data_IF_941290690996
#
_entry.id   IF_941290690996
#
_cell.length_a   1.000
_cell.length_b   1.000
_cell.length_c   1.000
_cell.angle_alpha   90.00
_cell.angle_beta   90.00
_cell.angle_gamma   90.00
#
_symmetry.space_group_name_H-M   'P 1'
#
loop_
_entity.id
_entity.type
_entity.pdbx_description
1 polymer ?
#
# COMPACT_ATOMS: atom_id res chain seq x y z
N UNK A 1 0.91 0.90 74.15
CA UNK A 1 0.53 1.40 72.60
C UNK A 1 1.74 1.20 71.86
N UNK A 2 1.04 -0.02 71.11
CA UNK A 2 2.13 -0.55 70.23
C UNK A 2 1.33 -0.58 68.85
N UNK A 3 2.20 0.67 67.85
CA UNK A 3 1.88 1.12 66.45
C UNK A 3 2.24 -0.46 66.31
N UNK A 4 1.42 -1.67 65.93
CA UNK A 4 2.11 -2.69 65.16
C UNK A 4 1.69 -1.71 63.30
N UNK A 5 2.70 -0.95 62.78
CA UNK A 5 3.04 -0.58 61.36
C UNK A 5 2.72 -1.93 60.89
N UNK A 6 1.72 -2.40 60.02
CA UNK A 6 1.54 -3.51 59.08
C UNK A 6 2.41 -2.93 58.00
N UNK A 7 3.26 -3.04 57.89
CA UNK A 7 3.94 -3.34 56.46
C UNK A 7 2.87 -4.08 55.14
N UNK A 8 2.24 -3.47 54.45
CA UNK A 8 1.16 -4.22 53.85
C UNK A 8 2.35 -4.44 52.99
N UNK A 9 3.06 -5.84 52.62
CA UNK A 9 4.25 -6.32 51.57
C UNK A 9 3.25 -5.72 50.35
N UNK A 10 4.28 -4.66 49.65
CA UNK A 10 4.08 -4.10 48.49
C UNK A 10 4.03 -5.27 47.47
N UNK A 11 3.22 -5.83 47.53
CA UNK A 11 2.90 -6.89 46.03
C UNK A 11 3.78 -6.46 45.38
N UNK A 12 5.04 -6.48 45.03
CA UNK A 12 6.23 -6.83 43.82
C UNK A 12 5.29 -7.77 43.06
N UNK A 13 4.51 -7.18 42.32
CA UNK A 13 4.26 -8.51 40.96
C UNK A 13 5.64 -9.09 40.69
N UNK A 14 5.83 -10.18 41.07
CA UNK A 14 6.98 -11.66 40.64
C UNK A 14 6.91 -11.05 38.96
N UNK A 15 7.97 -10.37 38.20
CA UNK A 15 7.94 -10.29 36.96
C UNK A 15 8.55 -11.72 36.11
N UNK A 16 8.07 -12.10 35.55
CA UNK A 16 7.99 -13.90 34.96
C UNK A 16 9.82 -13.90 34.82
N UNK A 17 9.88 -14.64 35.34
CA UNK A 17 11.39 -15.42 35.58
C UNK A 17 11.89 -16.00 33.96
N UNK A 18 11.59 -15.27 33.32
CA UNK A 18 11.64 -16.32 31.98
C UNK A 18 13.26 -16.01 31.53
N UNK A 19 13.85 -16.66 31.06
CA UNK A 19 15.33 -17.04 30.39
C UNK A 19 15.26 -16.32 29.09
N UNK A 20 15.53 -14.70 28.90
CA UNK A 20 15.56 -14.23 27.45
C UNK A 20 16.45 -14.77 26.26
N UNK A 21 17.25 -15.87 26.60
CA UNK A 21 18.59 -16.21 25.96
C UNK A 21 17.45 -17.23 25.00
N UNK A 22 16.69 -18.27 25.69
CA UNK A 22 15.75 -19.10 25.39
C UNK A 22 14.98 -18.85 24.37
N UNK A 23 14.30 -17.71 24.54
CA UNK A 23 13.17 -17.27 24.03
C UNK A 23 13.60 -16.65 22.91
N UNK A 24 14.39 -15.95 22.87
CA UNK A 24 15.18 -14.88 21.45
C UNK A 24 15.50 -16.14 20.27
N UNK A 25 16.66 -17.53 21.09
CA UNK A 25 16.54 -18.22 20.27
C UNK A 25 15.40 -19.37 19.75
N UNK A 26 14.53 -19.56 20.18
CA UNK A 26 13.04 -19.84 20.02
C UNK A 26 12.20 -18.99 19.07
N UNK A 27 12.08 -17.94 19.60
CA UNK A 27 11.74 -16.55 18.06
C UNK A 27 12.59 -16.64 16.89
N UNK A 28 13.92 -16.39 16.95
CA UNK A 28 14.64 -16.64 15.79
C UNK A 28 14.58 -17.63 15.17
N UNK A 29 14.16 -18.98 15.65
CA UNK A 29 14.28 -20.50 14.66
C UNK A 29 12.54 -20.58 14.27
N UNK A 30 11.80 -20.18 14.66
CA UNK A 30 10.10 -19.77 14.43
C UNK A 30 9.84 -19.19 13.31
N UNK A 31 10.72 -17.51 13.31
CA UNK A 31 10.98 -17.09 11.96
C UNK A 31 12.08 -17.73 11.61
N UNK A 32 12.65 -18.03 11.03
CA UNK A 32 13.45 -19.23 9.89
C UNK A 32 12.69 -20.16 9.26
N UNK A 33 11.82 -20.56 10.23
CA UNK A 33 10.92 -22.18 9.53
C UNK A 33 9.70 -21.04 8.79
N UNK A 34 9.29 -20.12 9.34
CA UNK A 34 7.90 -19.38 8.73
C UNK A 34 8.64 -18.81 7.08
N UNK A 35 10.09 -17.94 7.41
CA UNK A 35 10.17 -18.03 5.76
C UNK A 35 10.70 -19.15 5.38
N UNK A 36 11.01 -20.58 5.35
CA UNK A 36 11.19 -21.53 4.72
C UNK A 36 10.13 -21.99 3.94
N UNK A 37 9.08 -22.00 4.96
CA UNK A 37 7.44 -22.45 4.36
C UNK A 37 7.58 -21.58 3.67
N UNK A 38 7.09 -19.86 3.66
CA UNK A 38 6.68 -19.42 2.39
C UNK A 38 7.10 -19.01 1.41
N UNK A 39 9.02 -19.40 1.25
CA UNK A 39 9.54 -19.63 -0.25
C UNK A 39 9.34 -20.81 -0.41
N UNK A 40 9.22 -21.97 0.33
CA UNK A 40 8.08 -23.17 -0.34
C UNK A 40 6.89 -22.92 -1.07
N UNK A 41 6.16 -22.19 -0.33
CA UNK A 41 4.67 -22.05 -1.28
C UNK A 41 4.93 -21.07 -2.54
N UNK A 42 5.76 -20.11 -2.21
CA UNK A 42 6.05 -19.22 -3.28
C UNK A 42 6.41 -20.20 -4.41
N UNK A 43 7.61 -21.25 -4.33
CA UNK A 43 8.03 -22.16 -5.24
C UNK A 43 6.97 -22.96 -6.07
N UNK A 44 6.09 -23.35 -5.12
CA UNK A 44 4.75 -24.36 -5.62
C UNK A 44 4.34 -23.50 -6.15
N UNK A 45 4.27 -22.10 -5.83
CA UNK A 45 3.26 -21.34 -6.78
C UNK A 45 3.25 -21.54 -8.19
N UNK A 46 5.08 -20.85 -7.96
CA UNK A 46 5.18 -20.64 -9.45
C UNK A 46 5.70 -21.97 -9.85
N UNK A 47 5.79 -22.84 -9.49
CA UNK A 47 5.96 -24.48 -10.42
C UNK A 47 4.63 -25.11 -11.22
N UNK A 48 3.88 -24.53 -10.16
CA UNK A 48 2.10 -24.89 -10.91
C UNK A 48 1.80 -23.81 -12.00
N UNK A 49 2.09 -22.89 -11.95
CA UNK A 49 1.53 -21.73 -12.97
C UNK A 49 3.05 -22.32 -14.12
N UNK A 50 4.12 -22.93 -14.30
CA UNK A 50 5.01 -23.21 -15.38
C UNK A 50 4.68 -24.46 -15.92
N UNK A 51 4.11 -25.31 -15.10
CA UNK A 51 3.62 -26.66 -15.21
C UNK A 51 2.27 -26.74 -15.65
N UNK A 52 1.29 -25.42 -15.91
CA UNK A 52 0.10 -25.85 -15.98
C UNK A 52 -0.67 -26.16 -17.62
N UNK A 53 -1.21 -26.39 -18.14
CA UNK A 53 -1.99 -26.71 -19.36
C UNK A 53 -2.76 -25.30 -19.81
N UNK A 54 -1.63 -24.42 -19.62
CA UNK A 54 -2.44 -22.81 -20.44
C UNK A 54 -2.57 -22.72 -21.64
N UNK A 55 -3.80 -22.49 -22.48
CA UNK A 55 -3.75 -22.42 -23.74
C UNK A 55 -3.35 -21.04 -24.31
N UNK A 56 -2.50 -20.69 -25.33
CA UNK A 56 -1.78 -19.46 -25.98
C UNK A 56 -2.83 -18.98 -26.33
N UNK A 57 -3.08 -17.56 -26.27
CA UNK A 57 -3.87 -16.77 -26.33
C UNK A 57 -3.61 -16.56 -27.54
N UNK A 58 -4.56 -15.91 -28.29
CA UNK A 58 -4.25 -15.32 -30.04
C UNK A 58 -4.17 -14.41 -29.72
N UNK A 59 -2.73 -13.94 -30.56
CA UNK A 59 -2.04 -12.89 -30.29
C UNK A 59 -2.73 -11.86 -31.24
N UNK A 60 -3.93 -11.23 -31.00
CA UNK A 60 -4.42 -10.21 -31.94
C UNK A 60 -3.35 -8.78 -32.23
N UNK A 61 -3.35 -8.82 -33.48
CA UNK A 61 -2.25 -7.72 -33.88
C UNK A 61 -3.29 -6.63 -33.38
N UNK A 62 -2.28 -5.43 -32.78
CA UNK A 62 -2.94 -4.07 -32.06
C UNK A 62 -3.40 -3.90 -33.30
N UNK A 63 -4.84 -2.92 -33.46
CA UNK A 63 -5.09 -2.09 -34.55
C UNK A 63 -4.75 -0.62 -34.45
N UNK A 64 -3.99 0.09 -35.17
CA UNK A 64 -2.77 1.15 -35.65
C UNK A 64 -3.85 2.03 -34.80
N UNK A 65 -3.18 2.74 -33.98
CA UNK A 65 -4.17 3.96 -33.04
C UNK A 65 -4.89 3.34 -31.95
N UNK A 66 -5.26 2.34 -31.76
CA UNK A 66 -5.92 1.10 -30.56
C UNK A 66 -5.14 2.21 -29.04
N UNK A 67 -6.41 2.52 -28.76
CA UNK A 67 -5.67 2.72 -26.50
C UNK A 67 -5.60 1.50 -26.17
N UNK A 68 -4.10 1.84 -25.73
CA UNK A 68 -3.80 0.82 -24.43
C UNK A 68 -4.54 0.04 -23.90
N UNK A 69 -5.10 1.53 -23.27
CA UNK A 69 -6.11 1.46 -21.80
C UNK A 69 -6.95 0.46 -22.08
N UNK A 70 -8.04 0.95 -23.42
CA UNK A 70 -9.01 -0.23 -23.50
C UNK A 70 -8.37 -1.52 -23.51
N UNK A 71 -7.14 -2.44 -24.23
CA UNK A 71 -6.79 -3.22 -24.45
C UNK A 71 -6.63 -3.71 -22.84
N UNK A 72 -5.67 -3.43 -22.10
CA UNK A 72 -5.19 -3.54 -20.95
C UNK A 72 -6.46 -3.44 -20.08
N UNK A 73 -7.80 -3.16 -20.11
CA UNK A 73 -8.53 -2.81 -19.04
C UNK A 73 -8.69 -4.60 -18.67
N UNK A 74 -8.64 -5.57 -18.96
CA UNK A 74 -9.26 -6.53 -18.15
C UNK A 74 -7.93 -6.89 -16.94
N UNK A 75 -6.73 -6.35 -17.32
CA UNK A 75 -5.80 -6.29 -16.33
C UNK A 75 -5.49 -5.34 -15.71
N UNK A 76 -6.13 -4.05 -15.69
CA UNK A 76 -5.97 -3.05 -14.93
C UNK A 76 -7.03 -3.45 -13.91
N UNK A 77 -8.16 -3.65 -14.65
CA UNK A 77 -9.15 -4.09 -13.24
C UNK A 77 -8.95 -5.24 -12.33
N UNK A 78 -8.13 -6.35 -12.66
CA UNK A 78 -7.65 -7.29 -12.06
C UNK A 78 -6.82 -6.63 -10.72
N UNK A 79 -5.90 -5.87 -10.99
CA UNK A 79 -5.01 -4.98 -10.44
C UNK A 79 -5.95 -4.49 -9.49
N UNK A 80 -6.64 -3.38 -9.66
CA UNK A 80 -7.65 -2.67 -8.67
C UNK A 80 -8.42 -3.55 -7.76
N UNK A 81 -8.42 -4.77 -8.40
CA UNK A 81 -9.44 -6.12 -7.61
C UNK A 81 -8.83 -6.58 -6.22
N UNK A 82 -7.40 -6.64 -7.16
CA UNK A 82 -6.44 -7.10 -5.93
C UNK A 82 -5.86 -6.35 -4.86
N UNK A 83 -6.14 -4.92 -5.43
CA UNK A 83 -5.54 -3.97 -4.25
C UNK A 83 -6.92 -3.77 -3.14
N UNK A 84 -7.91 -3.95 -3.86
CA UNK A 84 -8.88 -4.29 -2.88
C UNK A 84 -9.53 -5.08 -1.96
N UNK A 85 -9.20 -6.08 -2.41
CA UNK A 85 -9.11 -7.35 -1.88
C UNK A 85 -8.02 -7.37 -0.61
N UNK A 86 -6.67 -6.80 -0.92
CA UNK A 86 -5.80 -6.72 0.12
C UNK A 86 -5.95 -5.64 1.08
N UNK A 87 -6.26 -4.65 0.86
CA UNK A 87 -7.07 -3.65 1.73
C UNK A 87 -7.39 -4.53 2.78
N UNK A 88 -8.78 -5.28 2.27
CA UNK A 88 -10.04 -6.23 2.92
C UNK A 88 -9.20 -6.85 3.71
N UNK A 89 -8.49 -7.76 3.51
CA UNK A 89 -8.02 -8.54 4.29
C UNK A 89 -6.96 -8.07 5.21
N UNK A 90 -5.82 -6.91 4.91
CA UNK A 90 -5.35 -6.32 5.92
C UNK A 90 -6.03 -5.72 6.96
N UNK A 91 -7.19 -5.14 6.26
CA UNK A 91 -8.21 -4.44 7.20
C UNK A 91 -8.81 -5.58 8.39
N UNK A 92 -9.32 -6.86 7.58
CA UNK A 92 -9.78 -7.60 9.01
C UNK A 92 -8.25 -8.23 9.73
N UNK A 93 -7.38 -8.51 9.02
CA UNK A 93 -6.31 -9.20 9.87
C UNK A 93 -5.26 -8.02 10.87
N UNK A 94 -5.73 -6.94 10.50
CA UNK A 94 -5.13 -5.81 10.91
C UNK A 94 -4.44 -5.72 12.87
N UNK A 95 -5.85 -6.40 13.38
CA UNK A 95 -5.67 -6.69 14.80
C UNK A 95 -4.92 -7.94 14.90
N UNK A 96 -5.07 -8.97 14.55
CA UNK A 96 -3.89 -9.97 13.98
C UNK A 96 -2.77 -9.83 14.40
N UNK A 97 -2.13 -9.04 12.88
CA UNK A 97 -1.23 -8.11 12.51
C UNK A 97 0.09 -7.50 13.21
N UNK A 98 -1.09 -6.90 14.28
CA UNK A 98 -0.31 -6.23 15.45
C UNK A 98 -0.12 -6.55 16.41
N UNK A 99 -0.74 -7.98 16.36
CA UNK A 99 -0.24 -8.57 18.26
C UNK A 99 1.07 -9.65 17.13
N UNK A 100 0.79 -9.95 15.81
CA UNK A 100 1.99 -10.42 15.20
C UNK A 100 3.49 -10.22 15.66
N UNK A 101 3.27 -9.22 14.56
CA UNK A 101 4.56 -8.00 14.62
C UNK A 101 5.08 -7.59 15.97
N UNK A 102 4.16 -7.28 16.35
CA UNK A 102 4.60 -7.40 18.20
C UNK A 102 5.45 -8.27 18.77
N UNK A 103 4.90 -9.43 18.79
CA UNK A 103 5.55 -10.64 18.84
C UNK A 103 6.86 -10.84 17.89
N UNK A 104 6.79 -10.54 17.38
CA UNK A 104 7.98 -10.58 16.72
C UNK A 104 9.47 -9.57 16.26
N UNK A 105 8.84 -8.23 16.71
CA UNK A 105 9.61 -7.10 16.45
C UNK A 105 10.35 -6.62 17.62
N UNK A 106 9.74 -6.87 18.68
CA UNK A 106 10.41 -6.18 20.14
C UNK A 106 10.32 -7.00 21.18
N UNK A 107 10.04 -8.81 20.86
CA UNK A 107 9.83 -10.02 21.72
C UNK A 107 8.81 -9.61 22.42
N UNK A 108 7.95 -10.90 22.61
CA UNK A 108 7.13 -11.38 24.11
C UNK A 108 7.42 -10.42 25.17
N UNK A 109 8.03 -10.09 25.55
CA UNK A 109 8.43 -9.09 26.59
C UNK A 109 7.63 -7.23 27.21
N UNK A 110 7.55 -6.76 25.47
CA UNK A 110 7.08 -5.41 25.86
C UNK A 110 5.49 -5.91 25.52
N UNK A 111 4.89 -6.73 24.60
CA UNK A 111 3.44 -6.57 24.29
C UNK A 111 2.69 -7.00 25.79
N UNK A 112 3.83 -8.24 26.25
CA UNK A 112 2.69 -8.40 27.45
C UNK A 112 2.87 -7.42 28.26
N UNK A 113 4.36 -7.05 28.72
CA UNK A 113 4.65 -5.80 30.10
C UNK A 113 3.05 -5.24 29.59
N UNK A 114 2.96 -4.41 28.62
CA UNK A 114 1.89 -3.32 27.88
C UNK A 114 0.59 -3.99 28.49
N UNK A 115 0.32 -4.83 27.75
CA UNK A 115 -1.20 -5.74 28.24
C UNK A 115 -1.19 -6.01 29.86
N UNK A 116 0.24 -6.98 30.11
CA UNK A 116 -0.25 -6.82 31.60
C UNK A 116 -0.29 -5.28 32.55
N UNK A 117 0.61 -4.49 32.12
CA UNK A 117 0.29 -2.97 32.79
C UNK A 117 -1.01 -2.35 32.66
N UNK A 118 -2.03 -2.74 30.99
CA UNK A 118 -2.98 -2.15 31.41
C UNK A 118 -4.03 -2.94 32.16
N UNK A 119 -4.00 -4.12 31.74
CA UNK A 119 -4.83 -5.24 32.76
C UNK A 119 -3.97 -4.83 34.22
N UNK A 120 -3.11 -4.57 34.76
CA UNK A 120 -2.89 -4.23 36.17
C UNK A 120 -3.55 -2.97 36.31
N UNK A 121 -3.13 -1.90 35.61
CA UNK A 121 -4.23 -0.61 35.86
C UNK A 121 -5.59 -0.62 35.59
N UNK A 122 -5.79 -1.21 35.00
CA UNK A 122 -7.46 -1.73 35.12
C UNK A 122 -7.72 -2.78 36.74
N UNK A 123 -6.83 -3.47 37.04
CA UNK A 123 -7.26 -4.00 38.03
C UNK A 123 -7.20 -3.45 39.45
N UNK A 124 -6.28 -2.33 39.10
CA UNK A 124 -5.87 -1.50 40.77
C UNK A 124 -6.65 -0.49 40.37
N UNK A 125 -7.50 0.02 39.04
CA UNK A 125 -9.25 0.92 38.93
C UNK A 125 -10.41 0.33 40.04
N UNK A 126 -10.02 -1.19 39.68
CA UNK A 126 -11.07 -1.82 39.91
C UNK A 126 -11.07 -1.83 41.80
N UNK A 127 -9.72 -2.76 42.00
CA UNK A 127 -9.90 -2.86 43.43
C UNK A 127 -9.20 -1.18 44.36
N UNK A 128 -9.04 -0.09 43.28
CA UNK A 128 -9.47 1.04 44.28
C UNK A 128 -10.65 1.34 44.65
N UNK A 129 -11.76 1.18 43.62
CA UNK A 129 -12.94 1.33 43.77
C UNK A 129 -13.80 0.56 44.81
N UNK A 130 -13.39 -0.88 44.64
CA UNK A 130 -13.85 -2.03 45.90
C UNK A 130 -13.37 -1.58 47.19
N UNK A 131 -12.40 -0.80 47.27
CA UNK A 131 -11.61 -0.14 48.79
C UNK A 131 -12.51 0.72 49.42
N UNK A 132 -12.51 1.74 48.36
CA UNK A 132 -12.86 3.03 48.53
C UNK A 132 -14.75 2.40 48.78
N UNK A 133 -15.19 1.73 48.59
CA UNK A 133 -16.73 1.43 48.81
C UNK A 133 -16.74 0.93 50.27
N UNK A 134 -16.21 0.11 50.39
CA UNK A 134 -15.99 -0.69 51.32
C UNK A 134 -15.70 0.31 52.78
N UNK A 135 -14.76 1.29 52.32
CA UNK A 135 -14.32 2.71 53.42
C UNK A 135 -15.30 3.21 53.03
N UNK A 136 -16.25 3.55 52.39
CA UNK A 136 -17.60 4.33 52.90
C UNK A 136 -18.56 3.59 53.50
N UNK A 137 -18.51 2.31 53.82
CA UNK A 137 -19.83 1.51 54.28
C UNK A 137 -19.15 1.36 55.83
N UNK A 138 -17.93 1.53 56.30
CA UNK A 138 -17.39 0.98 57.56
C UNK A 138 -17.24 2.28 57.82
N UNK A 139 -17.75 3.77 57.85
CA UNK A 139 -18.22 4.74 58.07
C UNK A 139 -19.07 4.93 59.05
N UNK A 140 -18.60 4.10 60.12
CA UNK A 140 -20.00 4.43 61.89
C UNK A 140 -20.29 5.71 61.98
N UNK A 141 -21.22 5.94 61.41
CA UNK A 141 -22.42 6.94 61.72
C UNK A 141 -22.56 7.66 63.60
N UNK A 142 -21.86 6.78 64.77
CA UNK A 142 -22.37 6.93 65.83
C UNK A 142 -21.55 7.92 66.51
N UNK A 143 -20.24 7.91 66.49
CA UNK A 143 -19.45 8.63 67.30
C UNK A 143 -18.29 10.01 66.91
N UNK A 144 -18.72 10.10 65.77
CA UNK A 144 -17.75 11.52 65.05
C UNK A 144 -18.64 12.76 64.93
N UNK A 145 -18.47 14.24 65.06
CA UNK A 145 -19.50 15.23 65.05
C UNK A 145 -18.95 15.29 63.78
N UNK A 146 -20.82 15.95 63.22
CA UNK A 146 -20.67 15.99 61.70
C UNK A 146 -19.75 16.74 61.07
N UNK A 147 -18.73 17.71 61.62
CA UNK A 147 -17.85 18.29 60.92
C UNK A 147 -16.70 17.67 60.84
N UNK A 148 -16.21 16.91 61.53
CA UNK A 148 -15.09 15.96 61.64
C UNK A 148 -15.43 14.55 60.45
N UNK A 149 -16.81 14.18 60.55
CA UNK A 149 -17.14 13.48 59.63
C UNK A 149 -17.02 14.19 57.82
N UNK A 150 -17.31 15.21 57.90
CA UNK A 150 -17.19 15.93 56.84
C UNK A 150 -15.59 16.03 56.32
N UNK A 151 -14.62 16.04 57.11
CA UNK A 151 -13.23 16.67 56.96
C UNK A 151 -12.79 15.44 56.73
N UNK A 152 -12.98 13.89 57.09
CA UNK A 152 -12.41 12.82 56.95
C UNK A 152 -13.29 12.30 55.87
N UNK A 153 -14.76 12.86 55.08
CA UNK A 153 -14.72 12.18 54.01
C UNK A 153 -14.51 12.97 52.51
N UNK A 154 -14.26 14.63 52.92
CA UNK A 154 -13.75 15.03 52.21
C UNK A 154 -12.06 14.77 51.45
N UNK A 155 -11.68 14.69 52.95
CA UNK A 155 -10.02 13.58 52.60
C UNK A 155 -9.71 12.75 52.11
N UNK A 156 -11.24 11.28 52.01
CA UNK A 156 -10.74 10.48 51.31
C UNK A 156 -11.20 10.24 50.12
N UNK A 157 -12.04 11.29 49.80
CA UNK A 157 -12.85 11.44 48.13
C UNK A 157 -11.78 12.60 47.91
N UNK A 158 -10.57 13.50 48.50
CA UNK A 158 -9.53 13.53 47.95
C UNK A 158 -8.24 12.67 46.98
N UNK A 159 -8.15 11.76 48.18
CA UNK A 159 -7.44 10.60 48.11
C UNK A 159 -7.65 9.44 46.71
N UNK A 160 -8.85 9.32 46.74
CA UNK A 160 -9.63 8.91 46.09
C UNK A 160 -9.45 9.08 44.24
N UNK A 161 -10.14 10.50 44.56
CA UNK A 161 -9.46 11.38 43.20
C UNK A 161 -7.84 11.25 43.18
N UNK A 162 -7.30 11.60 43.63
CA UNK A 162 -5.36 11.43 43.18
C UNK A 162 -5.30 9.78 42.72
N UNK A 163 -5.57 8.65 43.59
CA UNK A 163 -5.82 7.21 42.76
C UNK A 163 -6.29 7.39 41.14
N UNK A 164 -7.40 7.82 41.12
CA UNK A 164 -8.30 7.56 39.45
C UNK A 164 -7.12 8.54 38.62
N UNK A 165 -6.94 9.74 39.26
CA UNK A 165 -6.09 10.92 38.55
C UNK A 165 -4.40 9.81 37.70
N UNK A 166 -3.82 9.20 38.74
CA UNK A 166 -2.70 8.04 38.27
C UNK A 166 -2.90 7.12 37.76
N UNK A 167 -4.29 6.41 38.02
CA UNK A 167 -4.40 5.67 37.04
C UNK A 167 -5.13 5.63 35.80
N UNK A 168 -5.71 6.80 35.40
CA UNK A 168 -5.89 7.46 34.60
C UNK A 168 -4.83 7.68 33.58
N UNK A 169 -3.92 8.47 34.08
CA UNK A 169 -2.35 8.81 33.46
C UNK A 169 -1.60 7.45 33.20
N UNK A 170 -1.39 6.29 33.91
CA UNK A 170 -0.95 5.08 33.63
C UNK A 170 -1.48 4.58 32.36
N UNK A 171 -2.95 4.67 32.26
CA UNK A 171 -3.53 3.67 31.14
C UNK A 171 -3.08 4.87 29.88
N UNK A 172 -3.00 5.94 30.14
CA UNK A 172 -3.23 6.87 28.82
C UNK A 172 -1.55 7.01 28.70
N UNK A 173 -0.58 6.30 29.21
CA UNK A 173 0.79 6.39 28.72
C UNK A 173 0.97 5.07 28.60
N UNK A 174 0.32 3.97 28.75
CA UNK A 174 0.47 2.72 28.40
C UNK A 174 -0.57 2.41 26.83
N UNK A 175 -1.58 3.12 26.47
CA UNK A 175 -2.23 3.31 25.40
C UNK A 175 -0.67 4.45 24.31
N UNK A 176 -0.50 5.43 24.67
CA UNK A 176 0.41 5.68 23.81
C UNK A 176 1.76 5.11 23.44
N UNK A 177 1.74 4.27 24.24
CA UNK A 177 3.64 3.44 23.79
C UNK A 177 3.09 2.40 23.07
N UNK A 178 1.61 1.85 23.26
CA UNK A 178 0.89 0.59 22.43
C UNK A 178 1.20 1.96 20.71
N UNK A 179 0.01 2.99 20.58
CA UNK A 179 -0.05 3.57 19.31
C UNK A 179 1.80 3.72 18.84
N UNK A 180 2.50 4.52 19.70
CA UNK A 180 3.59 4.84 19.37
C UNK A 180 4.57 3.57 18.57
N UNK A 181 4.26 2.24 18.86
CA UNK A 181 4.78 1.11 18.40
C UNK A 181 3.93 0.55 16.80
N UNK A 182 2.46 0.85 16.93
CA UNK A 182 2.03 0.96 16.09
C UNK A 182 2.62 1.73 14.81
N UNK A 183 2.99 2.79 15.08
CA UNK A 183 3.41 3.69 14.06
C UNK A 183 4.86 3.61 13.76
N UNK A 184 5.24 3.12 14.23
CA UNK A 184 6.51 2.26 13.92
C UNK A 184 7.35 2.21 12.74
N UNK A 185 8.33 3.24 11.62
CA UNK A 185 8.50 2.64 10.86
C UNK A 185 8.85 1.02 10.32
N UNK A 186 9.56 0.54 11.38
CA UNK A 186 9.39 -0.93 11.14
C UNK A 186 8.15 -1.87 11.41
N UNK A 187 7.11 -1.51 11.80
CA UNK A 187 6.01 -1.74 11.94
C UNK A 187 5.28 -1.49 10.27
N UNK A 188 5.56 -0.29 9.85
CA UNK A 188 4.90 0.30 8.51
C UNK A 188 5.39 -0.82 7.42
N UNK A 189 7.14 -0.66 7.63
CA UNK A 189 7.53 -1.36 5.86
C UNK A 189 7.59 -2.85 6.10
N UNK A 190 6.92 -3.66 7.75
CA UNK A 190 6.84 -5.10 7.51
C UNK A 190 5.44 -5.26 6.83
N UNK A 191 4.70 -4.69 7.39
CA UNK A 191 3.12 -4.49 6.69
C UNK A 191 3.34 -4.30 5.17
N UNK A 192 3.40 -3.79 4.87
CA UNK A 192 4.03 -3.13 3.19
C UNK A 192 4.85 -4.19 2.92
N UNK A 193 5.80 -4.78 3.36
CA UNK A 193 6.75 -5.47 2.55
C UNK A 193 6.04 -7.29 2.40
N UNK A 194 5.14 -7.01 3.46
CA UNK A 194 4.20 -8.31 3.46
C UNK A 194 2.72 -8.39 3.04
N UNK A 195 2.71 -7.06 2.89
CA UNK A 195 1.66 -6.67 1.42
C UNK A 195 1.53 -7.11 0.44
N UNK A 196 3.02 -6.36 -0.28
CA UNK A 196 3.80 -6.60 -1.68
C UNK A 196 3.94 -8.25 -2.02
N UNK A 197 4.33 -8.48 -0.61
CA UNK A 197 4.63 -10.09 -1.68
C UNK A 197 3.00 -10.83 -1.57
N UNK A 198 2.02 -10.61 -0.65
CA UNK A 198 0.96 -11.27 -0.70
C UNK A 198 -0.04 -10.65 -1.95
N UNK A 199 0.38 -9.87 -2.53
CA UNK A 199 0.00 -9.38 -3.85
C UNK A 199 0.20 -9.60 -4.76
N UNK A 200 1.93 -9.75 -4.58
CA UNK A 200 2.21 -10.78 -5.91
C UNK A 200 1.57 -12.23 -6.23
N UNK A 201 1.76 -12.78 -5.10
CA UNK A 201 1.11 -14.54 -5.30
C UNK A 201 -0.48 -14.23 -5.64
N UNK A 202 -1.17 -13.43 -5.01
CA UNK A 202 -2.69 -12.91 -5.43
C UNK A 202 -2.78 -12.52 -6.67
N UNK A 203 -1.91 -12.05 -7.34
CA UNK A 203 -1.97 -11.82 -8.66
C UNK A 203 -1.59 -12.92 -9.44
N UNK A 204 -0.91 -13.47 -9.58
CA UNK A 204 -0.06 -14.62 -10.42
C UNK A 204 -1.16 -15.79 -10.45
N UNK A 205 -1.72 -15.48 -9.11
CA UNK A 205 -3.21 -16.49 -9.32
C UNK A 205 -4.42 -16.25 -9.55
N UNK A 206 -4.50 -14.89 -9.64
CA UNK A 206 -5.40 -14.49 -10.58
C UNK A 206 -5.20 -14.54 -11.82
N UNK A 207 -4.29 -14.56 -12.09
CA UNK A 207 -3.98 -14.53 -13.67
C UNK A 207 -3.69 -16.02 -14.40
N UNK A 208 -3.53 -16.65 -13.67
CA UNK A 208 -3.48 -18.31 -14.09
C UNK A 208 -4.79 -18.52 -14.14
N UNK A 209 -5.73 -18.55 -13.25
CA UNK A 209 -7.02 -18.67 -13.22
C UNK A 209 -8.13 -17.98 -14.73
N UNK A 210 -7.58 -16.60 -14.18
CA UNK A 210 -7.96 -15.94 -15.67
C UNK A 210 -7.27 -16.07 -17.40
N UNK A 211 -6.37 -17.20 -16.82
CA UNK A 211 -5.31 -16.77 -18.22
C UNK A 211 -5.23 -15.63 -18.89
N UNK A 212 -5.00 -14.34 -18.00
CA UNK A 212 -4.23 -13.11 -18.32
C UNK A 212 -2.83 -13.33 -19.06
N UNK A 213 -2.88 -12.57 -19.95
CA UNK A 213 -1.37 -12.69 -21.13
C UNK A 213 -1.70 -11.35 -21.49
N UNK A 214 -0.85 -11.09 -20.63
CA UNK A 214 -0.79 -9.43 -21.29
C UNK A 214 -0.03 -8.79 -22.52
N UNK A 215 1.48 -10.18 -22.57
CA UNK A 215 2.10 -9.95 -24.04
C UNK A 215 1.24 -10.31 -25.35
N UNK A 216 0.08 -11.35 -24.84
CA UNK A 216 -0.87 -11.84 -26.25
C UNK A 216 -1.99 -10.66 -26.41
N UNK A 217 -1.88 -10.14 -25.27
CA UNK A 217 -3.11 -9.09 -25.27
C UNK A 217 -2.46 -8.00 -26.09
N UNK A 218 -0.90 -7.52 -26.16
CA UNK A 218 -0.61 -6.54 -26.77
C UNK A 218 -0.11 -6.76 -27.92
N UNK A 219 -0.29 -8.11 -28.11
CA UNK A 219 -0.40 -8.97 -30.21
C UNK A 219 0.93 -9.45 -30.38
N UNK A 220 1.62 -9.49 -29.00
CA UNK A 220 3.43 -9.86 -28.81
C UNK A 220 3.17 -11.87 -28.84
N UNK A 221 2.88 -12.45 -29.50
CA UNK A 221 2.85 -13.93 -29.21
C UNK A 221 4.10 -14.63 -28.99
N UNK A 222 5.13 -13.58 -29.12
CA UNK A 222 7.00 -14.71 -28.98
C UNK A 222 7.03 -15.44 -27.36
N UNK A 223 6.09 -14.68 -26.35
CA UNK A 223 6.26 -15.17 -24.83
C UNK A 223 5.23 -16.00 -25.12
N UNK A 224 5.95 -17.44 -24.67
CA UNK A 224 5.55 -18.62 -23.88
C UNK A 224 4.45 -18.24 -22.90
N UNK A 225 3.12 -19.05 -22.67
CA UNK A 225 1.78 -18.46 -22.21
C UNK A 225 2.10 -18.47 -20.74
N UNK A 226 3.10 -19.63 -20.57
CA UNK A 226 2.96 -19.43 -19.07
C UNK A 226 3.76 -18.62 -17.37
N UNK A 227 4.80 -18.21 -19.30
CA UNK A 227 5.86 -16.96 -18.84
C UNK A 227 5.16 -15.61 -19.25
N UNK A 228 4.38 -15.70 -20.06
CA UNK A 228 3.12 -14.37 -20.28
C UNK A 228 2.42 -14.12 -18.99
N UNK A 229 1.53 -15.48 -18.52
CA UNK A 229 0.39 -15.46 -17.31
C UNK A 229 1.55 -15.02 -16.10
N UNK A 230 2.76 -15.49 -15.78
CA UNK A 230 3.64 -15.54 -14.63
C UNK A 230 4.02 -13.64 -14.36
N UNK A 231 4.42 -13.14 -15.54
CA UNK A 231 4.49 -11.79 -15.68
C UNK A 231 3.62 -10.88 -15.48
N UNK A 232 2.57 -11.26 -16.34
CA UNK A 232 0.78 -10.92 -16.23
C UNK A 232 0.59 -10.25 -14.65
N UNK A 233 0.72 -12.00 -13.81
CA UNK A 233 0.27 -11.88 -12.34
C UNK A 233 1.17 -10.71 -11.87
N UNK A 234 2.95 -11.06 -11.60
CA UNK A 234 3.10 -10.14 -10.51
C UNK A 234 2.78 -8.74 -11.12
N UNK A 235 2.61 -8.10 -12.24
CA UNK A 235 2.23 -6.76 -12.59
C UNK A 235 1.05 -6.71 -11.62
N UNK A 236 -0.19 -7.66 -12.12
CA UNK A 236 -1.21 -7.12 -11.36
C UNK A 236 -1.17 -7.65 -9.69
N UNK A 237 -0.06 -8.19 -8.89
CA UNK A 237 -0.08 -8.25 -7.83
C UNK A 237 0.66 -6.85 -7.77
N UNK A 238 1.55 -6.32 -8.05
CA UNK A 238 2.25 -5.10 -7.55
C UNK A 238 1.23 -3.55 -7.64
N UNK A 239 0.04 -4.29 -7.76
CA UNK A 239 -0.97 -3.02 -7.35
C UNK A 239 -1.20 -1.82 -8.48
N UNK A 240 -1.77 -1.32 -8.56
CA UNK A 240 -1.96 -0.35 -9.22
C UNK A 240 -0.93 0.71 -9.54
N UNK A 241 0.09 1.15 -9.10
CA UNK A 241 0.80 2.15 -9.46
C UNK A 241 2.28 1.82 -10.27
N UNK A 242 2.72 0.09 -10.48
CA UNK A 242 3.29 0.17 -11.29
C UNK A 242 2.43 -0.26 -12.96
N UNK A 243 1.08 -0.59 -12.38
CA UNK A 243 0.64 -0.86 -13.86
C UNK A 243 0.65 0.68 -14.74
N UNK A 244 0.66 1.68 -14.03
CA UNK A 244 -0.03 3.42 -14.23
C UNK A 244 1.51 3.63 -14.93
N UNK A 245 2.68 3.77 -14.02
CA UNK A 245 3.87 3.59 -14.64
C UNK A 245 4.41 2.80 -16.19
N UNK A 246 3.69 1.64 -15.81
CA UNK A 246 3.83 0.43 -17.06
C UNK A 246 3.07 1.15 -18.36
N UNK A 247 1.69 1.69 -18.38
CA UNK A 247 0.82 1.97 -19.52
C UNK A 247 1.74 3.56 -19.53
N UNK A 248 1.75 4.54 -18.94
CA UNK A 248 2.52 5.60 -19.21
C UNK A 248 3.63 5.41 -20.38
N UNK A 249 4.92 4.02 -19.88
CA UNK A 249 6.20 4.48 -20.45
C UNK A 249 5.54 3.46 -22.01
N UNK A 250 4.89 2.67 -22.01
CA UNK A 250 4.22 2.22 -23.11
C UNK A 250 3.57 3.97 -24.18
N UNK A 251 3.04 4.15 -23.42
CA UNK A 251 2.21 5.74 -24.39
C UNK A 251 2.99 6.33 -24.51
N UNK A 252 4.62 6.95 -23.78
CA UNK A 252 5.62 7.10 -24.55
C UNK A 252 6.72 6.55 -25.29
N UNK A 253 7.09 5.68 -25.46
CA UNK A 253 7.37 4.65 -26.14
C UNK A 253 6.99 4.81 -27.61
N UNK A 254 5.16 4.56 -27.61
CA UNK A 254 4.79 4.58 -28.79
C UNK A 254 4.82 6.21 -29.36
N UNK A 255 4.73 7.27 -28.78
CA UNK A 255 4.73 8.82 -29.07
C UNK A 255 6.31 8.83 -29.68
N UNK A 256 7.23 8.29 -29.43
CA UNK A 256 8.87 8.12 -29.91
C UNK A 256 9.12 6.92 -31.14
N UNK A 257 8.11 6.33 -31.08
CA UNK A 257 8.34 5.39 -32.50
C UNK A 257 7.65 6.14 -33.29
N UNK A 258 6.16 6.79 -33.60
CA UNK A 258 5.38 7.52 -34.61
C UNK A 258 6.33 8.68 -34.33
N UNK A 259 6.50 9.43 -33.94
CA UNK A 259 7.64 10.79 -34.13
C UNK A 259 8.98 10.70 -34.81
N UNK A 260 9.55 8.97 -34.89
CA UNK A 260 10.88 8.57 -35.95
C UNK A 260 10.00 7.90 -37.19
N UNK A 261 8.78 7.36 -36.88
CA UNK A 261 8.05 6.93 -38.57
C UNK A 261 7.60 8.38 -39.07
N UNK A 262 7.25 9.40 -38.71
CA UNK A 262 7.04 10.83 -39.25
C UNK A 262 7.67 11.54 -39.64
N UNK A 263 9.00 11.30 -38.95
CA UNK A 263 10.41 11.74 -39.48
C UNK A 263 11.08 11.56 -40.54
N UNK A 264 11.36 9.82 -40.70
CA UNK A 264 11.02 8.92 -41.96
C UNK A 264 10.63 9.37 -42.85
N UNK A 265 9.15 9.69 -42.85
CA UNK A 265 8.28 9.74 -44.01
C UNK A 265 8.11 11.59 -44.76
N UNK A 266 8.95 12.64 -43.41
CA UNK A 266 8.93 13.40 -44.19
C UNK A 266 10.18 13.75 -44.89
N UNK A 267 11.46 12.60 -44.93
CA UNK A 267 12.66 12.50 -45.37
C UNK A 267 12.46 11.59 -46.88
N UNK A 268 11.49 10.52 -46.71
CA UNK A 268 11.07 10.26 -48.19
C UNK A 268 10.22 11.46 -49.09
N UNK A 269 11.69 11.70 -50.06
CA UNK A 269 10.88 12.46 -50.65
C UNK A 269 10.21 12.17 -51.91
N UNK A 270 8.97 12.30 -51.64
CA UNK A 270 7.89 13.25 -52.10
C UNK A 270 8.13 14.10 -52.96
N UNK A 271 8.29 14.10 -54.10
CA UNK A 271 8.44 15.05 -55.07
C UNK A 271 7.40 15.89 -55.19
N UNK A 272 7.53 17.26 -53.96
CA UNK A 272 7.02 18.23 -53.69
C UNK A 272 7.36 19.25 -55.70
N UNK A 273 6.99 18.49 -56.36
CA UNK A 273 7.22 19.50 -57.81
C UNK A 273 6.94 21.27 -57.37
N UNK A 274 7.57 21.64 -56.61
CA UNK A 274 8.17 23.14 -56.77
C UNK A 274 7.80 23.89 -58.19
N UNK A 275 6.42 24.26 -58.46
CA UNK A 275 6.18 25.09 -59.66
C UNK A 275 6.15 26.21 -59.09
N UNK A 276 8.17 26.61 -59.46
CA UNK A 276 8.31 27.93 -59.23
C UNK A 276 7.62 28.67 -60.73
N UNK A 277 6.41 29.09 -60.52
CA UNK A 277 5.96 30.01 -61.85
C UNK A 277 6.60 31.50 -61.90
N UNK A 278 7.66 31.13 -62.31
CA UNK A 278 8.73 32.73 -62.76
C UNK A 278 7.54 33.37 -63.49
N UNK A 279 6.94 34.65 -63.55
CA UNK A 279 5.81 35.31 -63.91
C UNK A 279 6.89 36.13 -64.64
N UNK A 280 7.76 36.23 -65.72
CA UNK A 280 8.32 37.33 -66.43
C UNK A 280 7.15 38.48 -66.73
N UNK A 281 7.27 39.56 -66.14
CA UNK A 281 6.77 41.00 -66.53
C UNK A 281 7.14 42.08 -67.43
N UNK A 282 6.43 41.71 -68.76
CA UNK A 282 7.33 41.94 -69.60
C UNK A 282 7.05 44.07 -69.62
N UNK A 283 8.19 44.65 -69.27
CA UNK A 283 8.00 45.97 -69.30
C UNK A 283 8.26 46.90 -69.96
N UNK A 284 7.05 48.07 -70.43
CA UNK A 284 7.08 48.55 -71.50
C UNK A 284 8.21 49.77 -71.27
N UNK A 285 8.40 50.18 -72.51
CA UNK A 285 9.75 51.35 -72.36
C UNK A 285 9.32 53.20 -71.72
N UNK A 286 9.19 52.90 -71.20
CA UNK A 286 8.82 54.63 -70.24
C UNK A 286 9.01 55.14 -69.16
N UNK A 287 8.93 54.11 -68.41
CA UNK A 287 8.75 54.44 -66.59
C UNK A 287 9.84 53.86 -65.79
N UNK A 288 10.20 54.52 -64.35
CA UNK A 288 11.65 54.43 -63.87
C UNK A 288 11.02 53.81 -63.15
N UNK A 289 12.19 53.12 -62.25
CA UNK A 289 12.41 51.64 -62.17
C UNK A 289 11.77 51.51 -60.44
N UNK A 290 10.34 50.98 -60.08
CA UNK A 290 9.93 50.05 -58.91
C UNK A 290 10.60 48.72 -58.53
N UNK A 291 10.62 48.57 -57.55
CA UNK A 291 11.69 47.48 -56.99
C UNK A 291 10.52 46.33 -56.70
N UNK A 292 10.99 45.42 -57.44
CA UNK A 292 10.49 44.14 -57.16
C UNK A 292 10.44 43.17 -56.00
N UNK A 293 9.28 43.43 -55.47
CA UNK A 293 8.87 42.78 -54.17
C UNK A 293 8.76 41.11 -54.21
N UNK A 294 9.35 40.19 -54.06
CA UNK A 294 9.29 38.49 -54.37
C UNK A 294 8.14 38.41 -53.03
N UNK A 295 7.05 37.73 -53.47
CA UNK A 295 5.99 37.49 -52.68
C UNK A 295 6.24 35.79 -53.26
N UNK A 296 6.35 34.92 -52.02
CA UNK A 296 6.86 33.41 -52.43
C UNK A 296 4.95 33.10 -51.48
N UNK A 297 4.38 32.70 -52.54
CA UNK A 297 3.20 32.18 -51.88
C UNK A 297 3.14 30.63 -51.92
N UNK A 298 3.38 30.07 -50.82
CA UNK A 298 2.96 28.81 -50.52
C UNK A 298 1.96 28.25 -50.25
N UNK A 299 1.22 27.76 -51.71
CA UNK A 299 0.08 26.96 -51.69
C UNK A 299 -0.01 25.88 -50.94
N UNK A 300 -0.40 25.65 -49.85
CA UNK A 300 -0.35 24.30 -49.76
C UNK A 300 -2.07 23.45 -50.37
N UNK A 301 -1.59 22.67 -51.03
CA UNK A 301 -2.85 21.80 -51.87
C UNK A 301 -3.69 20.74 -51.01
N UNK A 302 -4.84 21.42 -50.72
CA UNK A 302 -5.81 20.34 -50.10
C UNK A 302 -6.08 19.56 -51.06
N UNK A 303 -5.71 18.01 -50.65
CA UNK A 303 -5.96 16.92 -52.10
C UNK A 303 -7.39 16.83 -51.50
N UNK A 304 -8.71 17.13 -51.71
CA UNK A 304 -9.54 16.39 -51.98
C UNK A 304 -9.85 14.98 -53.12
N UNK A 305 -9.67 14.34 -52.22
CA UNK A 305 -10.23 12.51 -52.42
C UNK A 305 -11.55 12.80 -52.96
N UNK A 306 -11.69 12.51 -53.96
CA UNK A 306 -13.27 12.45 -54.68
C UNK A 306 -13.30 11.08 -54.82
N UNK A 307 -14.58 10.86 -53.76
CA UNK A 307 -14.65 9.52 -53.46
C UNK A 307 -16.12 9.10 -54.92
N UNK A 308 -15.93 8.63 -55.81
CA UNK A 308 -16.98 8.11 -56.86
C UNK A 308 -17.77 7.01 -56.68
N UNK A 309 -19.02 6.92 -56.10
CA UNK A 309 -19.92 5.83 -56.15
C UNK A 309 -21.31 6.58 -57.01
N UNK A 310 -21.36 6.23 -58.29
CA UNK A 310 -22.50 5.95 -59.18
C UNK A 310 -23.13 6.91 -59.46
#
# INVERSE_FOLDING_TARGET
MNSSVNNASAVQGGMPTWDNEKQFLKTRRWFRVLIIVFVLLWAILIGWVLFSPLKDADALPLVVGANLTIVLAPVVAAAAAVERTLESIFNVLENSWRTMVAYLGRGLRWLKNAEVEVQQARQFLANASEKYNAELQDIQFGQTSASALADEIQAKVNAANKLMVLAQQRLENAEGNLAAVTSSDSYISAKTAASIVLGLMLGVIIAAVGQLQMFAMLGIGIVPAQIDVLITGLVIGSGSYPVHSLVGILQQGKGAVDGVKGYLNRLSPEVQATREKTTTVKSEAGEPAQVQQSVVETTTAKSTSEETNK
#
